data_IF_069306684966
#
_entry.id   IF_069306684966
#
_cell.length_a   1.000
_cell.length_b   1.000
_cell.length_c   1.000
_cell.angle_alpha   90.00
_cell.angle_beta   90.00
_cell.angle_gamma   90.00
#
_symmetry.space_group_name_H-M   'P 1'
#
loop_
_entity.id
_entity.type
_entity.pdbx_description
1 polymer ?
#
# COMPACT_ATOMS: atom_id res chain seq x y z
N UNK A 1 4.98 -24.62 -15.32
CA UNK A 1 5.47 -24.33 -13.68
C UNK A 1 5.08 -22.48 -13.36
N UNK A 2 3.98 -22.73 -13.24
CA UNK A 2 3.27 -21.55 -12.66
C UNK A 2 3.75 -21.05 -11.09
N UNK A 3 4.49 -20.11 -11.10
CA UNK A 3 5.29 -19.81 -9.46
C UNK A 3 3.92 -19.22 -8.69
N UNK A 4 3.85 -20.17 -7.41
CA UNK A 4 3.01 -19.79 -7.02
C UNK A 4 2.83 -18.20 -6.43
N UNK A 5 1.85 -17.51 -6.58
CA UNK A 5 1.36 -16.04 -6.24
C UNK A 5 1.50 -15.72 -5.13
N UNK A 6 2.69 -16.15 -4.45
CA UNK A 6 3.23 -15.47 -2.37
C UNK A 6 3.11 -14.43 -2.77
N UNK A 7 2.43 -13.26 -1.73
CA UNK A 7 2.29 -12.02 -1.65
C UNK A 7 2.76 -11.11 -2.56
N UNK A 8 1.69 -9.97 -2.57
CA UNK A 8 1.84 -8.34 -2.95
C UNK A 8 3.24 -8.26 -3.22
N UNK A 9 3.39 -7.63 -4.20
CA UNK A 9 4.84 -6.80 -4.45
C UNK A 9 4.61 -5.39 -3.67
N UNK A 10 5.94 -4.90 -2.96
CA UNK A 10 5.37 -3.32 -2.65
C UNK A 10 5.06 -2.76 -3.53
N UNK A 11 5.28 -2.79 -5.06
CA UNK A 11 5.16 -1.62 -5.80
C UNK A 11 3.68 -1.76 -6.26
N UNK A 12 3.25 -3.49 -6.17
CA UNK A 12 1.60 -3.41 -6.71
C UNK A 12 0.71 -2.91 -5.15
N UNK A 13 1.42 -2.83 -4.61
CA UNK A 13 0.47 -2.48 -2.91
C UNK A 13 0.58 -1.31 -3.08
N UNK A 14 1.41 -0.14 -3.89
CA UNK A 14 1.42 0.76 -3.87
C UNK A 14 0.55 1.42 -5.00
N UNK A 15 0.71 0.53 -6.32
CA UNK A 15 -0.32 0.86 -7.19
C UNK A 15 -1.87 0.59 -6.48
N UNK A 16 -2.33 -0.16 -6.08
CA UNK A 16 -3.35 -0.78 -5.27
C UNK A 16 -4.09 0.20 -4.83
N UNK A 17 -2.79 1.10 -3.73
CA UNK A 17 -3.35 2.09 -3.02
C UNK A 17 -3.43 3.10 -3.68
N UNK A 18 -3.05 3.52 -4.55
CA UNK A 18 -3.00 5.14 -5.42
C UNK A 18 -4.42 4.60 -5.95
N UNK A 19 -4.91 3.92 -6.80
CA UNK A 19 -5.91 3.44 -7.49
C UNK A 19 -7.42 2.92 -6.78
N UNK A 20 -6.68 2.79 -5.72
CA UNK A 20 -7.83 2.58 -4.86
C UNK A 20 -9.28 3.08 -4.70
N UNK A 21 -10.73 2.86 -3.90
CA UNK A 21 -11.95 3.99 -3.82
C UNK A 21 -11.34 4.92 -3.38
N UNK A 22 -10.30 4.83 -2.19
CA UNK A 22 -9.73 5.85 -1.36
C UNK A 22 -8.41 6.06 -1.59
N UNK A 23 -7.82 6.89 -2.77
CA UNK A 23 -6.58 7.06 -3.80
C UNK A 23 -5.48 7.87 -2.24
N UNK A 24 -4.68 7.00 -2.23
CA UNK A 24 -3.74 6.98 -0.75
C UNK A 24 -2.30 7.24 -2.05
N UNK A 25 -1.44 8.25 -2.04
CA UNK A 25 -0.51 8.70 -2.15
C UNK A 25 0.81 8.39 -1.50
N UNK A 26 1.23 7.99 -1.89
CA UNK A 26 2.86 7.73 -1.40
C UNK A 26 3.78 8.27 -2.34
N UNK A 27 5.38 8.65 -1.62
CA UNK A 27 6.17 9.11 -2.47
C UNK A 27 7.10 7.84 -2.91
N UNK A 28 6.53 6.83 -3.82
CA UNK A 28 7.28 5.71 -4.26
C UNK A 28 8.23 5.32 -4.80
N UNK A 29 8.94 6.12 -4.48
CA UNK A 29 10.59 6.16 -5.40
C UNK A 29 11.65 5.09 -4.74
N UNK A 30 11.04 4.83 -3.80
CA UNK A 30 11.93 3.52 -3.67
C UNK A 30 10.86 1.56 -3.15
N UNK A 31 9.69 2.03 -3.80
CA UNK A 31 8.67 0.78 -3.51
C UNK A 31 9.73 -0.65 -4.41
N UNK A 32 10.45 -0.16 -5.55
CA UNK A 32 11.26 -1.00 -6.13
C UNK A 32 12.40 -1.83 -5.28
N UNK A 33 13.10 -0.91 -4.49
CA UNK A 33 13.49 -1.64 -3.19
C UNK A 33 12.83 -2.54 -1.54
N UNK A 34 11.54 -2.55 -1.64
CA UNK A 34 10.73 -2.97 -0.73
C UNK A 34 10.32 -1.93 0.17
N UNK A 35 10.76 -0.73 -0.17
CA UNK A 35 10.25 0.13 0.98
C UNK A 35 9.34 0.79 0.60
N UNK A 36 8.52 1.85 1.23
CA UNK A 36 7.45 3.11 1.39
C UNK A 36 7.73 3.70 1.97
N UNK A 37 7.87 5.19 1.40
CA UNK A 37 8.42 6.53 2.36
C UNK A 37 7.09 7.33 2.72
N UNK A 38 6.49 7.85 3.94
CA UNK A 38 5.25 8.37 4.40
C UNK A 38 5.40 9.22 5.03
N UNK A 39 5.20 10.55 4.12
CA UNK A 39 4.77 11.99 4.58
C UNK A 39 3.81 12.30 5.59
N UNK A 40 3.77 12.46 6.59
CA UNK A 40 2.09 12.28 7.15
C UNK A 40 2.14 14.21 7.66
N UNK A 41 2.67 15.04 7.32
CA UNK A 41 2.72 16.32 7.83
C UNK A 41 1.28 17.33 7.75
N UNK A 42 0.17 16.40 6.51
CA UNK A 42 -1.35 16.74 6.61
C UNK A 42 -1.96 15.66 6.82
N UNK A 43 -1.87 14.60 7.55
CA UNK A 43 -3.03 13.64 7.76
C UNK A 43 -3.28 13.73 9.26
N UNK A 44 -4.27 13.94 9.58
CA UNK A 44 -5.25 13.45 10.77
C UNK A 44 -5.59 12.06 11.60
N UNK A 45 -5.56 11.92 12.39
CA UNK A 45 -5.79 10.45 13.18
C UNK A 45 -6.66 9.76 12.27
N UNK A 46 -7.59 10.15 11.97
CA UNK A 46 -8.82 9.27 11.02
C UNK A 46 -8.55 8.85 9.74
N UNK A 47 -7.41 10.03 9.05
CA UNK A 47 -6.71 9.45 7.82
C UNK A 47 -5.43 8.60 8.04
N UNK A 48 -5.01 7.98 9.61
CA UNK A 48 -3.93 7.70 9.76
C UNK A 48 -4.81 6.04 9.36
N UNK A 49 -5.92 5.81 10.19
CA UNK A 49 -6.48 4.63 10.48
C UNK A 49 -7.43 4.15 9.35
N UNK A 50 -7.58 5.05 8.25
CA UNK A 50 -7.89 4.93 6.72
C UNK A 50 -6.84 4.54 6.12
N UNK A 51 -5.77 4.57 6.20
CA UNK A 51 -4.26 3.83 5.05
C UNK A 51 -4.37 2.93 6.13
N UNK A 52 -3.86 2.67 7.46
CA UNK A 52 -4.30 0.89 8.05
C UNK A 52 -5.07 0.49 7.40
N UNK A 53 -6.25 0.64 7.58
CA UNK A 53 -7.42 -0.52 6.79
C UNK A 53 -7.14 -0.67 5.05
N UNK A 54 -6.74 0.56 4.75
CA UNK A 54 -6.78 0.31 3.28
C UNK A 54 -5.34 -1.23 3.17
N UNK A 55 -4.70 -0.86 3.50
CA UNK A 55 -2.89 -1.57 3.79
C UNK A 55 -3.45 -2.73 4.26
N UNK A 56 -3.96 -3.24 5.71
CA UNK A 56 -4.59 -4.08 5.74
C UNK A 56 -5.62 -5.45 5.02
N UNK A 57 -6.80 -4.24 4.48
CA UNK A 57 -7.14 -5.13 3.08
C UNK A 57 -6.25 -5.81 2.44
N UNK A 58 -5.01 -5.53 1.59
CA UNK A 58 -4.73 -5.43 0.65
C UNK A 58 -3.62 -6.64 1.05
N UNK A 59 -3.39 -6.48 2.12
CA UNK A 59 -2.29 -7.85 2.60
C UNK A 59 -3.46 -8.86 3.13
N UNK A 60 -4.61 -8.84 3.44
CA UNK A 60 -5.30 -10.14 3.88
C UNK A 60 -5.90 -10.68 2.87
N UNK A 61 -6.49 -9.87 1.40
CA UNK A 61 -7.05 -10.40 0.33
C UNK A 61 -6.29 -11.55 -0.73
N UNK A 62 -4.66 -11.51 -0.04
CA UNK A 62 -3.77 -12.26 -0.78
C UNK A 62 -3.57 -13.65 0.15
N UNK A 63 -4.00 -13.85 1.10
CA UNK A 63 -4.25 -15.01 2.62
C UNK A 63 -4.99 -15.66 2.20
#
# INVERSE_FOLDING_TARGET
MTKPRSAISTTELVQALKNGEIAIYFRGYKANEGKIEVDVRSVDEAQLMTVFTCIKRLLEKQA
#
